data_IF_497224713771
#
_entry.id   IF_497224713771
#
_cell.length_a   1.000
_cell.length_b   1.000
_cell.length_c   1.000
_cell.angle_alpha   90.00
_cell.angle_beta   90.00
_cell.angle_gamma   90.00
#
_symmetry.space_group_name_H-M   'P 1'
#
loop_
_entity.id
_entity.type
_entity.pdbx_description
1 polymer ?
#
# COMPACT_ATOMS: atom_id res chain seq x y z
N UNK A 1 0.08 -31.73 45.81
CA UNK A 1 -0.54 -31.82 44.66
C UNK A 1 0.11 -31.39 43.27
N UNK A 2 0.13 -32.63 42.15
CA UNK A 2 1.14 -32.43 41.53
C UNK A 2 1.40 -31.40 40.40
N UNK A 3 2.69 -31.49 40.45
CA UNK A 3 3.07 -30.47 39.30
C UNK A 3 3.09 -31.18 37.28
N UNK A 4 2.03 -32.67 37.79
CA UNK A 4 2.06 -33.46 36.16
C UNK A 4 1.27 -32.90 35.57
N UNK A 5 0.38 -31.51 35.50
CA UNK A 5 -1.05 -31.63 34.94
C UNK A 5 -0.69 -30.53 33.47
N UNK A 6 0.05 -29.65 33.85
CA UNK A 6 0.64 -28.75 32.79
C UNK A 6 1.62 -29.01 31.72
N UNK A 7 1.81 -30.17 31.50
CA UNK A 7 3.11 -30.50 30.58
C UNK A 7 2.62 -31.57 29.59
N UNK A 8 0.93 -31.51 28.90
CA UNK A 8 0.66 -32.48 28.02
C UNK A 8 0.69 -31.69 26.98
N UNK A 9 -0.02 -30.41 26.72
CA UNK A 9 0.15 -29.97 25.10
C UNK A 9 0.54 -28.25 25.39
N UNK A 10 2.07 -28.11 25.51
CA UNK A 10 2.50 -26.37 26.05
C UNK A 10 2.15 -25.13 25.04
N UNK A 11 1.41 -25.66 23.74
CA UNK A 11 1.23 -25.03 23.17
C UNK A 11 0.07 -24.35 22.77
N UNK A 12 -1.39 -25.05 23.14
CA UNK A 12 -2.52 -24.70 23.05
C UNK A 12 -2.62 -23.41 23.75
N UNK A 13 -3.57 -22.51 23.08
CA UNK A 13 -3.95 -21.26 23.55
C UNK A 13 -3.04 -20.00 22.99
N UNK A 14 -1.82 -20.37 23.12
CA UNK A 14 -0.55 -19.65 23.09
C UNK A 14 -0.70 -19.67 21.30
N UNK A 15 -0.23 -17.44 21.17
CA UNK A 15 0.17 -17.03 19.75
C UNK A 15 1.53 -17.19 19.66
N UNK A 16 1.60 -17.74 18.45
CA UNK A 16 3.12 -18.19 18.02
C UNK A 16 3.22 -17.50 16.59
N UNK A 17 3.74 -16.36 16.57
CA UNK A 17 3.70 -15.43 14.64
C UNK A 17 2.46 -15.44 14.85
N UNK A 18 2.40 -16.02 13.26
CA UNK A 18 1.44 -15.41 12.67
C UNK A 18 -0.33 -16.96 12.97
N UNK A 19 0.11 -17.60 14.04
CA UNK A 19 -0.61 -18.75 14.75
C UNK A 19 -1.44 -18.59 15.86
N UNK A 20 -2.16 -18.71 15.39
CA UNK A 20 -3.26 -18.73 17.38
C UNK A 20 -3.41 -20.48 17.25
N UNK A 21 -2.40 -20.90 18.69
CA UNK A 21 -2.52 -22.48 18.79
C UNK A 21 -3.90 -22.97 18.97
N UNK A 22 -4.88 -23.53 18.74
CA UNK A 22 -6.14 -23.91 19.36
C UNK A 22 -5.90 -25.02 20.24
N UNK A 23 -6.14 -26.45 19.56
CA UNK A 23 -5.78 -27.59 20.12
C UNK A 23 -4.77 -28.73 19.94
N UNK A 24 -4.18 -29.77 19.96
CA UNK A 24 -3.49 -30.74 20.70
C UNK A 24 -4.08 -31.93 19.57
N UNK A 25 -3.48 -32.17 18.33
CA UNK A 25 -4.03 -33.18 17.54
C UNK A 25 -3.90 -34.71 17.33
N UNK A 26 -2.11 -34.76 17.91
CA UNK A 26 -1.30 -36.05 18.43
C UNK A 26 0.30 -35.66 17.91
N UNK A 27 0.48 -36.82 18.00
CA UNK A 27 2.11 -37.22 17.97
C UNK A 27 2.16 -38.23 16.37
N UNK A 28 3.05 -37.63 15.61
CA UNK A 28 3.51 -38.71 14.66
C UNK A 28 5.09 -38.65 14.73
N UNK A 29 5.62 -39.91 14.49
CA UNK A 29 7.27 -39.83 14.35
C UNK A 29 7.84 -38.78 15.41
N UNK A 30 7.47 -39.01 16.72
CA UNK A 30 8.16 -37.83 17.57
C UNK A 30 7.67 -36.30 17.38
N UNK A 31 7.40 -36.20 16.69
CA UNK A 31 6.27 -34.80 16.35
C UNK A 31 5.04 -34.66 16.50
N UNK A 32 5.09 -33.92 17.32
CA UNK A 32 3.61 -33.22 17.97
C UNK A 32 3.11 -31.86 16.91
N UNK A 33 1.82 -31.94 16.70
CA UNK A 33 0.84 -31.79 15.39
C UNK A 33 -0.45 -30.71 16.59
N UNK A 34 -0.70 -29.60 15.91
CA UNK A 34 -1.35 -29.16 16.56
C UNK A 34 -2.02 -28.14 15.37
N UNK A 35 -3.75 -27.98 16.01
CA UNK A 35 -4.50 -26.91 14.97
C UNK A 35 -4.64 -25.89 15.03
N UNK A 36 -4.00 -25.07 14.12
CA UNK A 36 -4.11 -23.65 14.51
C UNK A 36 -4.22 -22.78 13.51
N UNK A 37 -5.13 -21.92 13.83
CA UNK A 37 -5.56 -20.86 13.41
C UNK A 37 -4.77 -19.89 12.57
N UNK A 38 -4.83 -19.72 11.22
CA UNK A 38 -3.72 -18.03 10.76
C UNK A 38 -4.47 -17.01 10.96
N UNK A 39 -3.88 -16.13 11.51
CA UNK A 39 -4.54 -14.73 12.14
C UNK A 39 -4.60 -14.09 10.72
N UNK A 40 -3.55 -14.09 9.50
CA UNK A 40 -4.37 -13.28 8.09
C UNK A 40 -5.70 -13.82 7.76
N UNK A 41 -6.11 -15.26 7.53
CA UNK A 41 -7.32 -15.82 6.93
C UNK A 41 -8.18 -15.94 7.56
N UNK A 42 -7.89 -16.28 8.91
CA UNK A 42 -8.82 -17.16 10.15
C UNK A 42 -8.61 -18.70 9.46
N UNK A 43 -8.31 -19.29 8.63
CA UNK A 43 -8.38 -20.42 8.34
C UNK A 43 -7.83 -21.50 9.19
N UNK A 44 -8.23 -22.94 9.18
CA UNK A 44 -7.29 -23.42 10.29
C UNK A 44 -6.42 -24.70 9.86
N UNK A 45 -5.41 -24.61 9.84
CA UNK A 45 -4.10 -25.72 9.49
C UNK A 45 -3.54 -26.71 10.31
N UNK A 46 -2.84 -28.12 10.45
CA UNK A 46 -2.05 -28.22 10.96
C UNK A 46 -0.77 -28.34 10.85
N UNK A 47 -0.51 -27.98 11.92
CA UNK A 47 1.24 -27.24 12.27
C UNK A 47 1.86 -28.14 12.97
N UNK A 48 2.83 -28.59 12.82
CA UNK A 48 4.14 -29.14 13.80
C UNK A 48 4.70 -28.20 14.40
N UNK A 49 4.67 -28.88 16.14
CA UNK A 49 5.42 -27.72 17.28
C UNK A 49 6.91 -27.36 16.39
N UNK A 50 7.57 -28.31 16.07
CA UNK A 50 9.21 -27.64 16.05
C UNK A 50 9.27 -27.29 14.75
N UNK A 51 8.29 -26.90 13.66
CA UNK A 51 8.23 -25.63 12.85
C UNK A 51 7.72 -24.58 13.10
N UNK A 52 6.28 -24.15 14.23
CA UNK A 52 6.18 -23.16 14.94
C UNK A 52 7.08 -22.11 15.35
N UNK A 53 7.99 -23.47 16.56
CA UNK A 53 8.97 -22.76 17.59
C UNK A 53 10.26 -22.54 16.86
N UNK A 54 10.87 -22.91 15.96
CA UNK A 54 11.65 -22.08 14.89
C UNK A 54 11.43 -21.46 14.38
N UNK A 55 9.77 -20.90 13.89
CA UNK A 55 9.61 -19.65 13.44
C UNK A 55 9.93 -19.98 11.77
N UNK A 56 9.91 -21.25 11.39
CA UNK A 56 9.87 -21.37 9.89
C UNK A 56 8.65 -21.70 9.14
N UNK A 57 7.62 -21.63 9.68
CA UNK A 57 6.18 -21.22 9.45
C UNK A 57 5.42 -20.47 9.89
N UNK A 58 5.69 -19.13 9.76
CA UNK A 58 5.30 -17.76 10.31
C UNK A 58 3.53 -17.56 9.81
N UNK A 59 3.09 -18.33 8.54
CA UNK A 59 1.90 -17.75 8.37
C UNK A 59 1.34 -19.09 7.27
N UNK A 60 0.19 -19.20 6.81
CA UNK A 60 -0.37 -19.91 5.94
C UNK A 60 0.38 -19.88 4.46
N UNK A 61 0.53 -21.06 3.70
CA UNK A 61 1.09 -21.08 2.58
C UNK A 61 0.80 -20.27 1.74
N UNK A 62 -0.72 -20.31 1.72
CA UNK A 62 -1.49 -18.90 0.63
C UNK A 62 -1.36 -17.31 0.96
N UNK A 63 -1.42 -17.44 2.21
CA UNK A 63 -0.69 -16.09 2.66
C UNK A 63 0.71 -15.72 2.98
N UNK A 64 1.75 -16.89 2.38
CA UNK A 64 3.23 -16.81 2.53
C UNK A 64 3.04 -16.26 1.04
N UNK A 65 2.29 -16.78 0.18
CA UNK A 65 2.76 -16.18 -1.22
C UNK A 65 2.02 -14.63 -1.59
N UNK A 66 1.66 -14.32 -0.98
CA UNK A 66 0.44 -12.89 -1.20
C UNK A 66 1.56 -11.69 0.26
N UNK A 67 2.60 -12.24 0.51
CA UNK A 67 3.41 -11.55 1.75
C UNK A 67 2.33 -10.17 2.51
N UNK A 68 1.97 -10.90 3.51
CA UNK A 68 1.24 -10.40 4.33
C UNK A 68 1.49 -10.60 5.85
N UNK A 69 1.76 -9.31 6.45
CA UNK A 69 2.76 -9.03 7.51
C UNK A 69 2.31 -9.00 8.76
N UNK A 70 2.60 -10.09 9.87
CA UNK A 70 1.98 -9.67 11.29
C UNK A 70 2.53 -8.51 12.33
N UNK A 71 2.15 -7.68 12.99
CA UNK A 71 2.48 -6.89 14.13
C UNK A 71 3.66 -8.13 15.62
N UNK A 72 4.48 -7.24 15.57
CA UNK A 72 4.95 -7.81 16.76
C UNK A 72 7.09 -7.88 16.49
N UNK A 73 7.26 -7.34 17.64
CA UNK A 73 8.75 -6.56 17.88
C UNK A 73 9.83 -7.94 17.11
N UNK A 74 10.46 -6.88 16.14
CA UNK A 74 11.40 -7.92 15.95
C UNK A 74 12.19 -7.77 14.59
N UNK A 75 13.13 -6.64 14.67
CA UNK A 75 13.69 -6.41 13.66
C UNK A 75 13.38 -5.88 12.41
N UNK A 76 12.51 -4.55 12.32
CA UNK A 76 12.22 -3.62 11.07
C UNK A 76 12.71 -4.04 9.38
N UNK A 77 12.30 -5.08 8.91
CA UNK A 77 12.36 -4.85 7.31
C UNK A 77 10.53 -4.25 7.23
N UNK A 78 10.34 -3.20 6.88
CA UNK A 78 9.17 -2.39 6.51
C UNK A 78 8.72 -3.10 5.18
N UNK A 79 8.02 -4.15 5.71
CA UNK A 79 6.48 -4.36 4.73
C UNK A 79 5.39 -3.97 5.06
N UNK A 80 4.61 -3.71 4.52
CA UNK A 80 3.67 -2.68 4.78
C UNK A 80 2.04 -3.63 5.68
N UNK A 81 1.04 -2.71 6.14
CA UNK A 81 0.00 -2.97 6.42
C UNK A 81 -0.57 -4.53 5.66
N UNK A 82 -1.57 -5.42 6.74
CA UNK A 82 -2.06 -6.19 6.07
C UNK A 82 -3.43 -5.99 5.94
N UNK A 83 -3.67 -5.98 4.60
CA UNK A 83 -5.22 -5.28 4.34
C UNK A 83 -5.99 -6.67 3.91
N UNK A 84 -7.09 -7.06 4.52
CA UNK A 84 -7.86 -8.32 4.48
C UNK A 84 -8.50 -8.59 2.79
N UNK A 85 -8.55 -9.43 2.37
CA UNK A 85 -8.86 -10.59 1.03
C UNK A 85 -9.85 -9.61 0.75
N UNK A 86 -11.09 -9.74 1.57
CA UNK A 86 -12.51 -8.94 1.40
C UNK A 86 -12.50 -7.57 1.01
N UNK A 87 -11.59 -6.74 1.43
CA UNK A 87 -11.49 -5.58 1.87
C UNK A 87 -10.55 -4.98 0.44
N UNK A 88 -9.40 -6.46 -0.20
CA UNK A 88 -9.40 -6.06 -1.71
C UNK A 88 -10.02 -6.31 -2.62
N UNK A 89 -11.20 -6.68 -2.51
CA UNK A 89 -11.72 -7.57 -3.58
C UNK A 89 -12.79 -6.22 -3.82
N UNK A 90 -12.91 -5.63 -2.53
CA UNK A 90 -14.04 -4.33 -2.19
C UNK A 90 -13.27 -3.64 -2.60
N UNK A 91 -12.26 -3.03 -2.68
CA UNK A 91 -11.72 -1.91 -3.44
C UNK A 91 -11.65 -2.03 -5.42
N UNK A 92 -11.29 -3.68 -5.53
CA UNK A 92 -10.84 -3.73 -7.03
C UNK A 92 -12.50 -3.70 -7.47
N UNK A 93 -13.41 -4.22 -6.62
CA UNK A 93 -14.77 -4.17 -7.36
C UNK A 93 -15.32 -2.61 -7.26
N UNK A 94 -14.80 -1.91 -6.14
CA UNK A 94 -15.42 -0.65 -6.37
C UNK A 94 -15.20 0.56 -7.48
N UNK A 95 -14.04 0.39 -8.00
CA UNK A 95 -13.41 1.11 -9.04
C UNK A 95 -13.25 -0.06 -10.59
N UNK A 96 -14.62 -1.08 -10.45
CA UNK A 96 -14.88 -1.84 -11.25
C UNK A 96 -13.15 -2.68 -12.25
N UNK A 97 -12.66 -2.46 -11.50
CA UNK A 97 -11.39 -3.13 -12.19
C UNK A 97 -10.51 -2.43 -12.42
N UNK A 98 -10.54 -1.14 -13.04
CA UNK A 98 -9.79 -0.27 -13.02
C UNK A 98 -8.57 0.12 -12.02
N UNK A 99 -6.95 0.38 -11.99
CA UNK A 99 -6.47 1.01 -11.75
C UNK A 99 -7.27 3.04 -10.98
N UNK A 100 -7.19 3.00 -9.43
CA UNK A 100 -7.83 4.46 -9.27
C UNK A 100 -7.11 5.81 -9.77
N UNK A 101 -5.65 5.99 -10.35
CA UNK A 101 -5.02 6.61 -10.59
C UNK A 101 -5.14 6.72 -12.55
N UNK A 102 -4.61 5.76 -13.19
CA UNK A 102 -4.58 5.91 -14.45
C UNK A 102 -5.35 5.20 -15.30
N UNK A 103 -6.61 4.81 -14.73
CA UNK A 103 -7.67 4.44 -15.03
C UNK A 103 -7.38 3.20 -16.21
N UNK A 104 -6.03 2.30 -15.70
CA UNK A 104 -6.04 1.32 -16.56
C UNK A 104 -6.85 0.19 -16.26
N UNK A 105 -7.36 -0.78 -16.93
CA UNK A 105 -8.01 -2.16 -16.54
C UNK A 105 -6.67 -3.38 -16.12
N UNK A 106 -7.35 -3.31 -14.64
CA UNK A 106 -6.11 -4.34 -13.93
C UNK A 106 -6.92 -5.59 -13.62
N UNK A 107 -6.58 -7.03 -13.86
CA UNK A 107 -6.90 -8.24 -12.98
C UNK A 107 -6.34 -7.91 -11.68
N UNK A 108 -7.47 -8.95 -10.85
CA UNK A 108 -7.57 -9.02 -9.12
C UNK A 108 -6.01 -9.51 -9.08
N UNK A 109 -5.70 -10.39 -9.84
CA UNK A 109 -4.21 -10.88 -9.30
C UNK A 109 -2.90 -10.18 -9.49
N UNK A 110 -3.15 -8.93 -10.52
CA UNK A 110 -2.13 -7.70 -10.87
C UNK A 110 -2.16 -6.33 -10.08
N UNK A 111 -3.78 -6.50 -9.02
CA UNK A 111 -3.78 -5.28 -8.50
C UNK A 111 -3.04 -5.02 -7.22
N UNK A 112 -2.24 -4.15 -7.16
CA UNK A 112 -1.63 -3.55 -5.91
C UNK A 112 -2.47 -2.66 -5.03
N UNK A 113 -2.52 -2.77 -3.79
CA UNK A 113 -2.98 -2.12 -3.12
C UNK A 113 -2.03 -0.79 -2.57
N UNK A 114 -3.41 0.60 -2.38
CA UNK A 114 -2.49 1.51 -2.15
C UNK A 114 -3.47 2.23 -1.07
N UNK A 115 -2.88 3.19 -0.41
CA UNK A 115 -3.72 4.34 0.41
C UNK A 115 -3.79 5.19 0.07
N UNK A 116 -4.92 6.09 -0.34
CA UNK A 116 -5.17 7.16 -0.44
C UNK A 116 -3.96 8.41 0.18
N UNK A 117 -3.77 8.30 1.84
CA UNK A 117 -4.08 8.54 2.96
C UNK A 117 -2.58 7.32 2.99
N UNK A 118 -1.45 7.54 2.82
CA UNK A 118 -0.18 6.78 2.82
C UNK A 118 -0.31 6.38 4.98
N UNK A 119 0.17 5.24 4.92
CA UNK A 119 0.19 4.86 6.71
C UNK A 119 0.69 5.82 7.47
N UNK A 120 2.09 6.10 6.64
CA UNK A 120 3.01 6.85 7.38
C UNK A 120 3.16 7.92 7.91
N UNK A 121 1.62 8.61 6.89
CA UNK A 121 0.89 9.87 7.39
C UNK A 121 -0.56 9.60 8.47
N UNK A 122 -0.49 8.32 9.10
CA UNK A 122 -1.74 8.07 9.63
C UNK A 122 -2.71 7.82 9.21
N UNK A 123 -2.58 6.95 7.65
CA UNK A 123 -3.64 6.39 7.35
C UNK A 123 -3.77 5.02 7.08
N UNK A 124 -5.37 5.22 7.91
CA UNK A 124 -6.07 3.78 8.07
C UNK A 124 -6.29 2.84 7.35
N UNK A 125 -6.07 1.30 7.48
CA UNK A 125 -6.71 0.46 7.03
C UNK A 125 -8.12 0.38 6.89
N UNK A 126 -8.88 0.99 6.06
CA UNK A 126 -10.66 1.55 5.76
C UNK A 126 -10.81 1.66 4.29
N UNK A 127 -11.83 1.05 4.27
CA UNK A 127 -12.04 0.84 2.68
C UNK A 127 -11.91 1.91 1.66
N UNK A 128 -12.45 3.05 2.30
CA UNK A 128 -12.11 4.74 1.47
C UNK A 128 -10.90 4.80 0.97
N UNK A 129 -10.20 4.23 2.30
CA UNK A 129 -8.86 4.84 2.04
C UNK A 129 -7.87 3.64 0.99
N UNK A 130 -8.37 2.89 1.07
CA UNK A 130 -7.60 1.69 -0.41
C UNK A 130 -7.94 2.07 -1.57
N UNK A 131 -7.05 2.05 -2.59
CA UNK A 131 -6.99 2.19 -3.51
C UNK A 131 -6.64 1.07 -4.61
N UNK A 132 -7.05 0.77 -5.76
CA UNK A 132 -6.54 -0.31 -6.41
C UNK A 132 -5.64 0.37 -7.26
N UNK A 133 -4.30 -0.26 -7.49
CA UNK A 133 -3.80 0.69 -8.14
C UNK A 133 -2.91 -0.58 -9.29
N UNK A 134 -1.89 -0.06 -10.67
CA UNK A 134 -1.34 -0.83 -11.10
C UNK A 134 -0.20 -0.29 -10.74
N UNK A 135 0.76 -1.56 -11.27
CA UNK A 135 2.05 -1.98 -10.45
C UNK A 135 2.92 -0.57 -10.90
N UNK A 136 2.92 -0.15 -11.94
CA UNK A 136 3.60 1.06 -12.70
C UNK A 136 2.90 2.52 -11.51
N UNK A 137 1.82 2.36 -11.72
CA UNK A 137 1.75 4.10 -10.92
C UNK A 137 1.93 4.11 -9.41
N UNK A 138 1.65 2.50 -8.31
CA UNK A 138 2.20 2.22 -7.24
C UNK A 138 3.42 2.77 -6.86
N UNK A 139 4.51 2.17 -8.22
CA UNK A 139 5.86 2.38 -7.66
C UNK A 139 6.38 3.24 -7.68
N UNK A 140 5.43 4.09 -8.68
CA UNK A 140 6.38 5.59 -8.86
C UNK A 140 5.63 6.62 -7.69
N UNK A 141 4.39 6.29 -7.22
CA UNK A 141 3.73 7.13 -6.63
C UNK A 141 4.71 6.74 -5.05
N UNK A 142 5.17 5.54 -4.47
CA UNK A 142 5.72 5.48 -3.35
C UNK A 142 4.96 6.11 -2.06
N UNK A 143 5.61 6.58 -1.52
CA UNK A 143 5.19 6.87 -0.16
C UNK A 143 4.28 8.38 -0.45
N UNK A 144 4.11 9.02 -1.30
CA UNK A 144 3.49 10.65 -1.78
C UNK A 144 2.45 10.73 -1.46
N UNK A 145 2.06 11.67 -0.46
CA UNK A 145 0.43 12.31 -0.72
C UNK A 145 0.06 12.33 -2.09
N UNK A 146 -1.36 12.64 -2.43
CA UNK A 146 -1.79 12.42 -3.61
C UNK A 146 -1.53 13.57 -4.48
N UNK A 147 -1.62 15.10 -3.48
CA UNK A 147 -1.10 15.89 -4.70
C UNK A 147 0.92 16.05 -5.42
N UNK A 148 1.16 15.45 -4.25
CA UNK A 148 2.63 15.24 -4.67
C UNK A 148 3.02 14.20 -5.84
N UNK A 149 2.36 13.51 -5.37
CA UNK A 149 2.18 12.63 -7.09
C UNK A 149 1.59 12.50 -8.28
N UNK A 150 0.51 13.58 -8.29
CA UNK A 150 0.18 14.41 -9.59
C UNK A 150 1.29 15.33 -9.48
N UNK A 151 1.93 16.06 -8.78
CA UNK A 151 2.91 17.47 -9.71
C UNK A 151 4.21 16.21 -10.18
N UNK A 152 4.65 14.76 -9.27
CA UNK A 152 5.38 13.92 -9.84
C UNK A 152 5.37 13.96 -11.44
N UNK A 153 3.98 13.11 -11.53
CA UNK A 153 3.64 12.99 -12.98
C UNK A 153 3.87 13.76 -13.83
N UNK A 154 3.10 15.31 -13.67
CA UNK A 154 3.19 16.60 -14.40
C UNK A 154 4.65 17.02 -14.58
N UNK A 155 5.41 16.82 -13.67
CA UNK A 155 7.23 16.86 -13.82
C UNK A 155 7.71 16.07 -14.22
N UNK A 156 7.20 14.37 -14.83
CA UNK A 156 7.72 13.85 -15.85
C UNK A 156 8.53 14.47 -16.96
N UNK A 157 8.07 15.14 -18.16
CA UNK A 157 8.16 15.58 -19.34
C UNK A 157 9.82 16.29 -19.13
N UNK A 158 9.49 17.03 -17.73
CA UNK A 158 10.98 18.06 -17.29
C UNK A 158 12.02 17.41 -16.88
N UNK A 159 11.74 16.08 -16.22
CA UNK A 159 12.60 15.13 -15.76
C UNK A 159 13.18 14.71 -16.79
N UNK A 160 12.45 13.75 -17.69
CA UNK A 160 13.25 13.34 -19.01
C UNK A 160 13.82 14.20 -19.96
N UNK A 161 13.33 14.96 -19.70
CA UNK A 161 14.39 15.89 -20.53
C UNK A 161 15.93 16.35 -19.72
N UNK A 162 15.94 16.70 -18.90
CA UNK A 162 17.23 17.03 -18.09
C UNK A 162 17.57 15.68 -17.90
N UNK A 163 17.28 14.28 -18.04
CA UNK A 163 18.43 13.06 -17.35
C UNK A 163 17.99 11.88 -18.71
N UNK A 164 17.28 12.54 -19.44
CA UNK A 164 17.75 11.49 -21.03
C UNK A 164 17.85 11.86 -21.79
N UNK A 165 19.29 11.85 -22.71
CA UNK A 165 19.85 11.99 -23.92
C UNK A 165 18.39 11.32 -25.33
N UNK A 166 18.30 10.26 -24.92
CA UNK A 166 17.29 9.62 -25.88
C UNK A 166 16.16 10.50 -25.96
N UNK A 167 15.55 10.96 -24.75
CA UNK A 167 14.46 11.51 -25.17
C UNK A 167 14.28 13.24 -25.98
N UNK A 168 15.75 13.67 -25.21
CA UNK A 168 16.00 14.58 -26.19
C UNK A 168 16.44 14.74 -27.65
N UNK A 169 16.56 13.80 -27.91
CA UNK A 169 17.14 13.44 -29.66
C UNK A 169 15.85 13.12 -30.00
N UNK A 170 14.99 12.40 -29.55
CA UNK A 170 13.38 12.49 -29.82
C UNK A 170 12.68 13.10 -29.84
N UNK A 171 12.31 14.32 -29.03
CA UNK A 171 12.15 15.55 -29.02
C UNK A 171 12.35 16.51 -30.18
N UNK A 172 13.90 16.76 -30.27
CA UNK A 172 14.61 17.51 -31.45
C UNK A 172 14.01 16.56 -32.93
N UNK A 173 13.65 15.29 -33.33
CA UNK A 173 13.28 15.12 -34.49
C UNK A 173 11.86 14.84 -34.39
N UNK A 174 10.99 15.29 -33.82
CA UNK A 174 9.78 15.25 -33.40
C UNK A 174 8.82 13.86 -33.55
N UNK A 175 9.81 13.09 -32.61
CA UNK A 175 9.19 11.65 -32.41
C UNK A 175 8.12 11.83 -31.41
N UNK A 176 8.64 12.62 -30.11
CA UNK A 176 7.77 12.69 -29.60
C UNK A 176 7.28 14.82 -29.01
N UNK A 177 6.62 14.79 -28.83
CA UNK A 177 5.63 15.96 -28.39
C UNK A 177 5.43 16.46 -26.88
N UNK A 178 5.97 17.39 -25.83
CA UNK A 178 5.41 17.52 -24.87
C UNK A 178 3.94 18.28 -24.75
N UNK A 179 3.41 18.00 -23.90
CA UNK A 179 2.23 19.08 -23.25
C UNK A 179 2.60 20.04 -22.59
N UNK A 180 2.60 21.16 -23.08
CA UNK A 180 2.77 22.78 -22.93
C UNK A 180 2.51 22.79 -21.21
N UNK A 181 1.50 22.33 -20.51
CA UNK A 181 1.06 21.94 -19.59
C UNK A 181 0.46 20.74 -19.11
N UNK A 182 1.18 19.85 -18.38
CA UNK A 182 0.49 18.22 -18.00
C UNK A 182 -0.56 19.11 -17.20
N UNK A 183 -1.36 18.53 -17.48
CA UNK A 183 -2.67 18.55 -15.93
C UNK A 183 -2.83 17.17 -15.53
N UNK A 184 -2.53 16.52 -14.85
CA UNK A 184 -3.00 15.36 -14.59
C UNK A 184 -4.51 15.32 -13.71
N UNK A 185 -5.37 14.36 -14.31
CA UNK A 185 -6.12 14.18 -13.79
C UNK A 185 -6.36 12.66 -13.30
N UNK A 186 -6.52 12.19 -11.69
CA UNK A 186 -6.40 11.05 -11.76
C UNK A 186 -8.70 10.24 -12.48
N UNK A 187 -7.79 8.82 -12.48
CA UNK A 187 -9.24 8.28 -13.14
C UNK A 187 -10.32 8.55 -11.89
N UNK A 188 -9.97 7.99 -10.26
CA UNK A 188 -11.29 8.04 -9.63
C UNK A 188 -11.63 9.80 -9.09
N UNK A 189 -11.09 10.61 -9.68
CA UNK A 189 -11.66 12.31 -10.05
C UNK A 189 -12.87 12.39 -11.48
N UNK A 190 -12.93 11.65 -12.57
CA UNK A 190 -13.90 11.83 -12.69
C UNK A 190 -15.58 11.76 -12.51
N UNK A 191 -15.90 12.61 -12.96
CA UNK A 191 -17.25 13.17 -12.58
C UNK A 191 -18.41 11.55 -12.32
N UNK A 192 -18.57 11.01 -13.72
CA UNK A 192 -19.10 9.59 -13.28
C UNK A 192 -18.62 8.55 -12.23
N UNK A 193 -17.31 8.57 -11.77
CA UNK A 193 -16.76 8.08 -10.96
C UNK A 193 -17.39 8.52 -9.06
N UNK A 194 -16.90 9.63 -9.28
CA UNK A 194 -17.46 10.25 -7.96
C UNK A 194 -18.80 10.54 -7.67
N UNK A 195 -19.42 10.51 -9.12
CA UNK A 195 -21.54 10.11 -8.77
C UNK A 195 -21.84 9.00 -7.81
N UNK A 196 -20.53 7.74 -8.13
CA UNK A 196 -20.95 6.17 -7.85
C UNK A 196 -20.12 6.45 -6.39
N UNK A 197 -19.15 6.64 -6.29
CA UNK A 197 -18.89 6.87 -4.42
C UNK A 197 -19.54 8.10 -3.80
N UNK A 198 -20.30 8.93 -4.46
CA UNK A 198 -21.34 9.20 -3.71
C UNK A 198 -22.47 8.06 -3.36
N UNK A 199 -22.89 7.72 -4.04
CA UNK A 199 -23.78 6.30 -3.82
C UNK A 199 -23.30 5.60 -2.49
N UNK A 200 -22.05 5.51 -2.64
CA UNK A 200 -21.48 4.21 -1.41
C UNK A 200 -20.48 4.54 -0.35
N UNK A 201 -20.67 5.77 -0.30
CA UNK A 201 -19.53 6.69 0.98
C UNK A 201 -20.66 7.64 1.72
N UNK A 202 -21.01 7.73 3.11
CA UNK A 202 -21.72 8.63 3.38
C UNK A 202 -20.76 9.77 3.42
N UNK A 203 -21.12 11.39 3.53
CA UNK A 203 -20.86 12.02 3.11
C UNK A 203 -19.43 12.92 3.34
N UNK A 204 -18.85 12.08 4.87
CA UNK A 204 -17.86 12.79 5.47
C UNK A 204 -16.50 12.76 5.31
N UNK A 205 -16.14 11.41 4.37
CA UNK A 205 -15.10 11.08 3.77
C UNK A 205 -15.06 11.74 2.25
N UNK A 206 -15.91 12.29 1.09
CA UNK A 206 -15.78 12.95 -0.16
C UNK A 206 -15.32 14.30 0.60
N UNK A 207 -16.11 14.61 1.81
CA UNK A 207 -15.98 16.14 2.55
C UNK A 207 -14.42 16.12 2.82
N UNK A 208 -13.86 15.22 3.86
CA UNK A 208 -12.65 15.19 4.02
C UNK A 208 -11.70 15.39 2.94
N UNK A 209 -11.27 14.62 1.92
CA UNK A 209 -11.16 14.93 0.72
C UNK A 209 -10.75 16.05 0.13
N UNK A 210 -11.71 16.23 0.16
CA UNK A 210 -12.27 17.66 -1.02
C UNK A 210 -11.59 19.01 0.19
N UNK A 211 -11.94 19.00 1.67
CA UNK A 211 -11.06 19.54 2.56
C UNK A 211 -9.71 19.53 2.46
N UNK A 212 -9.62 18.05 2.62
CA UNK A 212 -7.76 18.67 2.68
C UNK A 212 -6.69 18.90 1.19
N UNK A 213 -7.28 18.79 -0.15
CA UNK A 213 -7.58 19.27 -1.58
C UNK A 213 -7.56 21.01 -1.79
N UNK A 214 -8.72 21.36 -0.89
CA UNK A 214 -8.62 22.97 -0.76
C UNK A 214 -8.26 23.76 0.00
N UNK A 215 -7.35 22.97 1.38
CA UNK A 215 -6.61 23.51 2.05
C UNK A 215 -5.13 23.61 1.76
N UNK A 216 -4.88 22.76 0.75
CA UNK A 216 -3.58 22.63 0.38
C UNK A 216 -3.73 23.69 -0.94
N UNK A 217 -4.43 23.93 -1.55
CA UNK A 217 -4.57 25.05 -2.74
C UNK A 217 -4.48 26.29 -2.29
N UNK A 218 -5.14 26.67 -0.94
CA UNK A 218 -5.52 27.89 -0.25
C UNK A 218 -4.12 28.75 0.64
N UNK A 219 -3.34 27.92 0.94
CA UNK A 219 -2.40 28.61 1.99
C UNK A 219 -0.73 28.95 1.44
N UNK A 220 -0.54 30.48 1.49
CA UNK A 220 0.79 30.46 1.39
C UNK A 220 1.13 30.31 2.93
N UNK A 221 2.74 29.66 2.43
CA UNK A 221 3.55 28.21 3.10
C UNK A 221 4.42 28.80 4.14
N UNK A 222 4.38 29.70 4.81
CA UNK A 222 5.27 30.39 5.79
C UNK A 222 4.23 29.91 7.01
N UNK A 223 4.68 28.97 7.80
CA UNK A 223 3.97 28.72 8.73
C UNK A 223 2.77 27.31 8.76
N UNK A 224 3.26 26.75 7.73
CA UNK A 224 2.66 25.04 7.55
C UNK A 224 2.76 24.76 8.67
N UNK A 225 1.70 23.93 9.21
CA UNK A 225 1.90 23.16 10.44
C UNK A 225 1.83 21.57 10.11
N UNK A 226 2.00 21.25 9.00
CA UNK A 226 2.43 20.15 8.69
C UNK A 226 4.04 20.23 7.57
N UNK A 227 5.33 20.28 9.09
CA UNK A 227 6.34 20.68 9.02
C UNK A 227 7.63 19.89 8.46
N UNK A 228 6.61 18.72 7.46
CA UNK A 228 7.65 17.37 6.48
C UNK A 228 6.57 16.74 5.59
N UNK A 229 7.03 17.10 4.28
CA UNK A 229 6.30 17.03 3.25
C UNK A 229 5.13 17.92 2.36
N UNK A 230 5.83 19.29 2.16
CA UNK A 230 5.04 20.08 0.98
C UNK A 230 5.26 19.86 -0.29
N UNK A 231 4.66 20.44 -0.97
CA UNK A 231 4.86 19.69 -2.45
C UNK A 231 6.09 20.94 -3.31
N UNK A 232 6.27 22.18 -2.35
CA UNK A 232 7.53 22.88 -2.86
C UNK A 232 8.70 22.23 -2.15
N UNK A 233 9.20 21.06 -1.71
CA UNK A 233 10.27 20.37 -1.24
C UNK A 233 11.10 19.91 -2.37
N UNK A 234 10.38 20.05 -4.04
CA UNK A 234 10.98 19.28 -4.90
C UNK A 234 11.78 20.56 -5.31
N UNK A 235 12.15 21.80 -5.00
CA UNK A 235 12.89 22.65 -5.73
C UNK A 235 14.02 21.60 -6.39
N UNK A 236 14.24 22.36 -7.41
CA UNK A 236 15.84 21.42 -8.30
C UNK A 236 16.94 22.51 -7.41
N UNK A 237 17.64 21.34 -6.96
CA UNK A 237 18.84 22.14 -6.29
C UNK A 237 19.62 22.76 -7.21
N UNK A 238 20.41 23.95 -6.86
CA UNK A 238 21.54 24.73 -7.34
C UNK A 238 22.71 24.15 -7.71
N UNK A 239 22.56 23.52 -8.98
CA UNK A 239 23.71 22.72 -9.54
C UNK A 239 24.57 23.41 -10.63
N UNK A 240 24.10 24.46 -11.14
CA UNK A 240 24.81 25.00 -12.56
C UNK A 240 25.06 26.01 -11.42
N UNK A 241 26.38 26.48 -11.22
CA UNK A 241 27.19 27.30 -11.38
C UNK A 241 27.84 27.89 -12.60
N UNK A 242 27.40 28.57 -13.63
CA UNK A 242 28.37 29.94 -14.42
C UNK A 242 28.97 29.01 -14.96
N UNK A 243 28.74 29.23 -16.70
CA UNK A 243 29.72 29.34 -17.85
C UNK A 243 29.68 27.54 -18.42
N UNK A 244 29.78 27.77 -19.83
CA UNK A 244 29.95 26.94 -20.56
C UNK A 244 29.03 25.47 -20.95
N UNK A 245 28.02 25.17 -21.84
CA UNK A 245 27.48 24.34 -22.88
C UNK A 245 26.74 24.35 -23.21
#
# INVERSE_FOLDING_TARGET
MCREEMARHPLEGKTIYGWEVLNYEGSRNNKSYYWCKCKCCGQLYLRRADKLLAGRTKRCGECAKEKVMYEGEGKEKMNGPIIPKKMRENAHGRFEGHCAYCGKQIKYSEMEIDFLLPVKYGGKIEIENLLPSCRVCNRYRKNRKLEQFRSSLELIPKTLTRDSGAYRIAKQYNIIQDVSKPSVQFWFEEKKHQEREQTFVKESILNAMNTISAFCKSHDCDGCPMEINCSHQLEPKDWISDENL
#
